data_IF_463444282495
#
_entry.id   IF_463444282495
#
_cell.length_a   1.000
_cell.length_b   1.000
_cell.length_c   1.000
_cell.angle_alpha   90.00
_cell.angle_beta   90.00
_cell.angle_gamma   90.00
#
_symmetry.space_group_name_H-M   'P 1'
#
loop_
_entity.id
_entity.type
_entity.pdbx_description
1 polymer ?
#
# COMPACT_ATOMS: atom_id res chain seq x y z
N UNK A 1 31.92 -6.44 -12.29
CA UNK A 1 30.85 -7.71 -12.06
C UNK A 1 29.39 -6.43 -12.97
N UNK A 2 29.00 -7.06 -14.03
CA UNK A 2 27.99 -6.49 -14.47
C UNK A 2 26.83 -5.79 -14.02
N UNK A 3 26.36 -4.80 -13.98
CA UNK A 3 24.96 -4.59 -13.37
C UNK A 3 23.79 -5.45 -13.64
N UNK A 4 22.87 -5.54 -12.99
CA UNK A 4 22.07 -5.96 -12.56
C UNK A 4 20.68 -5.50 -13.98
N UNK A 5 19.95 -6.28 -14.22
CA UNK A 5 19.35 -5.22 -15.73
C UNK A 5 18.07 -5.78 -15.07
N UNK A 6 17.08 -4.79 -14.84
CA UNK A 6 15.84 -4.66 -14.60
C UNK A 6 14.69 -3.64 -15.45
N UNK A 7 13.75 -4.25 -15.73
CA UNK A 7 12.42 -3.64 -16.00
C UNK A 7 11.71 -3.82 -15.65
N UNK A 8 11.03 -2.55 -14.77
CA UNK A 8 9.90 -2.64 -13.91
C UNK A 8 8.35 -2.05 -14.99
N UNK A 9 7.23 -2.73 -14.87
CA UNK A 9 6.04 -2.38 -15.20
C UNK A 9 5.43 -2.20 -14.06
N UNK A 10 5.29 -0.64 -13.70
CA UNK A 10 4.39 -0.28 -12.44
C UNK A 10 3.88 1.50 -12.88
N UNK A 11 3.26 1.73 -12.23
CA UNK A 11 2.70 3.21 -12.52
C UNK A 11 3.33 4.03 -11.91
N UNK A 12 3.48 4.98 -12.01
CA UNK A 12 4.41 6.17 -11.78
C UNK A 12 3.67 7.47 -11.71
N UNK A 13 4.04 8.54 -10.70
CA UNK A 13 2.91 9.62 -10.18
C UNK A 13 3.38 10.64 -11.63
N UNK A 14 2.67 11.80 -11.60
CA UNK A 14 0.66 11.30 -11.37
C UNK A 14 0.17 10.37 -11.93
N UNK A 15 -1.02 9.44 -11.80
CA UNK A 15 -1.62 10.36 -10.81
C UNK A 15 -0.53 9.24 -8.92
N UNK A 16 -1.29 10.16 -8.00
CA UNK A 16 -0.90 9.15 -6.95
C UNK A 16 -1.09 8.10 -6.17
N UNK A 17 -0.77 7.51 -5.76
CA UNK A 17 -1.22 6.27 -5.30
C UNK A 17 -0.34 5.24 -4.29
N UNK A 18 -0.67 4.51 -3.64
CA UNK A 18 0.38 3.24 -2.55
C UNK A 18 1.34 2.67 -3.86
N UNK A 19 0.81 2.21 -5.34
CA UNK A 19 2.34 1.85 -6.11
C UNK A 19 2.93 2.86 -6.92
N UNK A 20 2.25 4.31 -6.91
CA UNK A 20 2.84 4.99 -7.92
C UNK A 20 3.69 5.11 -6.60
N UNK A 21 3.33 5.49 -5.67
CA UNK A 21 4.61 6.17 -4.65
C UNK A 21 5.51 5.44 -4.37
N UNK A 22 5.27 4.43 -4.44
CA UNK A 22 6.00 2.99 -3.70
C UNK A 22 7.21 2.75 -4.94
N UNK A 23 6.75 2.65 -6.06
CA UNK A 23 7.72 2.89 -7.27
C UNK A 23 8.31 4.11 -7.65
N UNK A 24 8.55 5.51 -7.59
CA UNK A 24 8.58 6.27 -7.47
C UNK A 24 10.00 6.30 -6.38
N UNK A 25 9.78 6.00 -4.89
CA UNK A 25 10.70 5.71 -3.87
C UNK A 25 11.49 4.54 -4.55
N UNK A 26 11.55 3.70 -4.50
CA UNK A 26 12.24 2.31 -5.16
C UNK A 26 13.13 3.03 -6.00
N UNK A 27 12.42 3.93 -7.08
CA UNK A 27 13.25 4.46 -8.15
C UNK A 27 14.87 5.71 -8.06
N UNK A 28 14.16 6.17 -7.01
CA UNK A 28 14.93 7.28 -6.13
C UNK A 28 15.92 6.23 -5.50
N UNK A 29 15.14 5.37 -4.97
CA UNK A 29 16.91 4.20 -3.46
C UNK A 29 17.47 3.94 -4.50
N UNK A 30 17.00 3.48 -5.82
CA UNK A 30 18.30 2.64 -6.78
C UNK A 30 18.82 3.47 -7.55
N UNK A 31 18.24 4.44 -7.63
CA UNK A 31 19.44 5.66 -8.32
C UNK A 31 20.38 6.31 -7.28
N UNK A 32 20.07 6.56 -6.20
CA UNK A 32 20.92 6.99 -5.24
C UNK A 32 21.94 6.36 -4.62
N UNK A 33 21.56 5.05 -4.28
CA UNK A 33 21.96 3.98 -2.94
C UNK A 33 22.48 2.74 -3.85
N UNK A 34 22.51 2.40 -5.05
CA UNK A 34 22.23 1.20 -6.03
C UNK A 34 22.79 1.16 -7.37
N UNK A 35 23.47 2.55 -8.07
CA UNK A 35 23.50 2.82 -9.30
C UNK A 35 24.44 2.13 -9.77
N UNK A 36 25.52 1.86 -8.89
CA UNK A 36 26.85 1.24 -9.58
C UNK A 36 26.13 -0.78 -9.47
N UNK A 37 25.36 -0.74 -8.99
CA UNK A 37 24.98 -2.32 -8.87
C UNK A 37 23.70 -2.22 -9.86
N UNK A 38 23.11 -1.92 -10.09
CA UNK A 38 21.50 -1.77 -10.89
C UNK A 38 21.22 -0.64 -12.01
N UNK A 39 20.65 -1.76 -13.12
CA UNK A 39 20.35 -0.79 -14.21
C UNK A 39 19.27 -1.11 -14.15
N UNK A 40 18.14 -0.17 -14.50
CA UNK A 40 16.33 0.13 -14.44
C UNK A 40 16.09 0.64 -15.70
N UNK A 41 15.03 0.38 -16.19
CA UNK A 41 14.22 1.34 -17.10
C UNK A 41 12.55 0.42 -16.43
N UNK A 42 11.68 2.10 -17.03
CA UNK A 42 10.16 1.73 -15.93
C UNK A 42 9.26 1.64 -17.44
N UNK A 43 8.36 0.84 -17.14
CA UNK A 43 7.33 0.93 -18.53
C UNK A 43 6.03 1.38 -17.78
N UNK A 44 6.15 2.60 -17.94
CA UNK A 44 4.30 3.58 -16.65
C UNK A 44 3.44 3.06 -17.14
N UNK A 45 2.39 2.42 -16.72
CA UNK A 45 1.51 1.86 -16.21
C UNK A 45 -0.06 3.00 -15.79
N UNK A 46 0.81 3.79 -15.60
CA UNK A 46 -0.23 4.57 -15.10
C UNK A 46 -1.65 5.33 -15.90
N UNK A 47 -2.66 5.56 -15.42
CA UNK A 47 -3.53 6.42 -16.43
C UNK A 47 -3.30 7.47 -16.58
N UNK A 48 -3.32 7.97 -17.91
CA UNK A 48 -3.35 9.47 -18.34
C UNK A 48 -4.39 10.69 -17.39
N UNK A 49 -5.42 10.48 -16.70
CA UNK A 49 -6.05 11.23 -16.14
C UNK A 49 -6.51 10.79 -15.21
N UNK A 50 -6.89 11.31 -13.80
CA UNK A 50 -7.35 10.43 -12.54
C UNK A 50 -9.14 11.00 -12.43
N UNK A 51 -9.91 10.14 -12.59
CA UNK A 51 -10.91 10.40 -12.74
C UNK A 51 -11.58 9.63 -11.03
N UNK A 52 -11.94 10.99 -10.61
CA UNK A 52 -12.51 10.12 -8.94
C UNK A 52 -14.10 9.90 -8.93
N UNK A 53 -14.95 10.11 -10.06
CA UNK A 53 -15.97 9.90 -10.19
C UNK A 53 -15.68 8.66 -11.36
N UNK A 54 -16.76 7.79 -10.77
CA UNK A 54 -17.05 6.65 -11.49
C UNK A 54 -16.69 6.35 -13.19
N UNK A 55 -15.57 5.84 -13.86
CA UNK A 55 -15.84 5.65 -15.16
C UNK A 55 -16.57 5.01 -15.62
N UNK A 56 -17.99 4.83 -16.54
CA UNK A 56 -18.23 4.05 -16.92
C UNK A 56 -17.83 2.64 -17.64
N UNK A 57 -18.60 1.54 -17.60
CA UNK A 57 -17.79 0.09 -17.87
C UNK A 57 -16.73 0.21 -19.31
N UNK A 58 -17.31 0.75 -20.20
CA UNK A 58 -17.03 0.81 -21.32
C UNK A 58 -15.60 1.79 -21.71
N UNK A 59 -15.74 2.82 -20.60
CA UNK A 59 -14.05 3.33 -20.50
C UNK A 59 -13.28 3.25 -20.01
N UNK A 60 -13.64 1.85 -19.14
CA UNK A 60 -12.25 1.00 -18.24
C UNK A 60 -12.05 -0.10 -19.31
N UNK A 61 -12.82 -0.68 -20.00
CA UNK A 61 -12.69 -1.87 -21.00
C UNK A 61 -11.71 -1.12 -21.95
N UNK A 62 -11.81 -0.28 -22.39
CA UNK A 62 -11.15 0.98 -23.44
C UNK A 62 -9.94 0.75 -22.90
N UNK A 63 -9.95 1.83 -21.77
CA UNK A 63 -8.65 2.24 -21.23
C UNK A 63 -7.23 0.64 -20.69
N UNK A 64 -8.05 -0.28 -20.75
CA UNK A 64 -7.36 -1.62 -20.42
C UNK A 64 -6.37 -2.43 -21.48
N UNK A 65 -7.36 -2.19 -22.39
CA UNK A 65 -6.90 -2.60 -24.12
C UNK A 65 -5.85 -1.90 -24.37
N UNK A 66 -6.11 -0.13 -24.12
CA UNK A 66 -4.99 0.61 -24.66
C UNK A 66 -3.77 -0.03 -23.82
N UNK A 67 -3.51 0.51 -22.41
CA UNK A 67 -2.53 -0.29 -21.91
C UNK A 67 -2.27 -1.27 -21.96
N UNK A 68 -2.68 -2.58 -22.74
CA UNK A 68 -2.19 -3.78 -22.73
C UNK A 68 -1.02 -3.64 -24.37
N UNK A 69 -2.15 -2.72 -25.03
CA UNK A 69 -1.14 -3.08 -26.07
C UNK A 69 0.07 -2.10 -26.49
N UNK A 70 -0.09 -0.91 -25.67
CA UNK A 70 1.28 0.02 -25.06
C UNK A 70 1.94 -0.71 -24.52
N UNK A 71 1.71 -1.40 -22.85
CA UNK A 71 2.54 -2.05 -22.51
C UNK A 71 3.72 -3.40 -23.08
N UNK A 72 2.51 -4.25 -23.73
CA UNK A 72 3.38 -5.36 -24.64
C UNK A 72 3.98 -4.30 -26.31
N UNK A 73 4.10 -3.48 -26.29
CA UNK A 73 4.55 -2.90 -27.75
C UNK A 73 5.92 -2.18 -27.27
N UNK A 74 5.56 -1.73 -25.87
CA UNK A 74 6.91 -1.05 -25.32
C UNK A 74 8.05 -1.95 -24.34
N UNK A 75 7.34 -3.37 -23.99
CA UNK A 75 8.36 -4.17 -23.38
C UNK A 75 8.95 -4.85 -24.63
N UNK A 76 8.36 -5.20 -26.07
CA UNK A 76 9.26 -5.42 -27.05
C UNK A 76 10.24 -4.76 -27.30
N UNK A 77 10.09 -3.46 -27.64
CA UNK A 77 10.87 -3.18 -28.22
C UNK A 77 12.18 -2.71 -26.49
N UNK A 78 12.33 -2.83 -25.20
CA UNK A 78 12.60 -2.98 -24.50
C UNK A 78 13.70 -4.30 -24.77
N UNK A 79 12.54 -5.48 -24.86
CA UNK A 79 13.60 -6.71 -24.98
C UNK A 79 14.67 -7.07 -26.42
N UNK A 80 14.00 -6.10 -26.98
CA UNK A 80 15.06 -5.87 -28.57
C UNK A 80 16.16 -5.29 -28.34
N UNK A 81 16.29 -4.67 -27.66
CA UNK A 81 17.99 -3.96 -26.87
C UNK A 81 18.54 -4.99 -25.85
N UNK A 82 18.46 -5.52 -25.58
CA UNK A 82 18.97 -6.80 -24.89
C UNK A 82 17.97 -7.47 -24.45
N UNK A 83 18.41 -8.73 -23.13
CA UNK A 83 17.80 -9.33 -22.39
C UNK A 83 17.81 -8.82 -21.29
N UNK A 84 16.97 -8.26 -20.28
CA UNK A 84 16.81 -8.39 -19.07
C UNK A 84 17.23 -9.48 -17.99
N UNK A 85 17.82 -9.42 -16.76
CA UNK A 85 18.10 -10.15 -15.74
C UNK A 85 16.64 -10.43 -14.95
N UNK A 86 15.95 -9.70 -15.32
CA UNK A 86 14.83 -9.78 -14.94
C UNK A 86 13.23 -8.75 -14.90
N UNK A 87 12.24 -9.09 -15.29
CA UNK A 87 11.17 -8.14 -15.38
C UNK A 87 10.37 -8.29 -14.13
N UNK A 88 9.77 -6.92 -13.00
CA UNK A 88 9.06 -6.76 -11.97
C UNK A 88 8.12 -6.21 -12.46
N UNK A 89 7.06 -7.00 -12.11
CA UNK A 89 5.16 -6.56 -12.93
C UNK A 89 4.75 -6.46 -11.61
N UNK A 90 4.15 -5.20 -11.21
CA UNK A 90 3.00 -4.64 -10.01
C UNK A 90 1.88 -4.70 -10.60
N UNK A 91 0.81 -5.68 -9.84
CA UNK A 91 -0.64 -5.62 -10.31
C UNK A 91 -1.83 -5.00 -9.21
N UNK A 92 -2.55 -4.26 -9.29
CA UNK A 92 -3.74 -4.07 -8.52
C UNK A 92 -5.07 -4.65 -8.92
N UNK A 93 -4.94 -6.01 -9.50
CA UNK A 93 -5.82 -7.10 -10.14
C UNK A 93 -6.83 -6.31 -11.26
N UNK A 94 -8.06 -6.77 -11.37
CA UNK A 94 -9.29 -6.01 -11.83
C UNK A 94 -8.22 -6.44 -13.64
N UNK A 95 -9.06 -5.62 -13.97
CA UNK A 95 -9.10 -5.02 -15.98
C UNK A 95 -7.20 -5.28 -16.16
N UNK A 96 -6.41 -4.84 -15.04
CA UNK A 96 -4.64 -4.99 -15.14
C UNK A 96 -4.28 -6.63 -15.28
N UNK A 97 -5.10 -7.87 -14.67
CA UNK A 97 -4.73 -8.65 -14.44
C UNK A 97 -4.83 -9.65 -16.39
N UNK A 98 -5.54 -8.79 -16.97
CA UNK A 98 -5.14 -9.36 -19.00
C UNK A 98 -3.96 -8.67 -19.29
N UNK A 99 -3.61 -7.23 -18.94
CA UNK A 99 -2.19 -6.68 -19.52
C UNK A 99 -1.03 -7.79 -18.85
N UNK A 100 -1.55 -7.85 -17.30
CA UNK A 100 0.14 -8.72 -16.71
C UNK A 100 -0.03 -10.29 -17.52
N UNK A 101 -1.29 -11.23 -17.89
CA UNK A 101 -1.15 -12.45 -18.64
C UNK A 101 -0.50 -11.89 -19.97
N UNK A 102 -0.57 -11.00 -20.82
CA UNK A 102 0.16 -10.71 -22.03
C UNK A 102 1.52 -10.65 -21.90
N UNK A 103 2.08 -10.04 -20.88
CA UNK A 103 3.29 -9.72 -20.23
C UNK A 103 3.72 -10.98 -19.67
N UNK A 104 3.32 -12.20 -19.06
CA UNK A 104 3.98 -12.69 -18.25
C UNK A 104 3.78 -14.46 -19.31
N UNK A 105 3.26 -14.23 -20.58
CA UNK A 105 3.50 -15.16 -21.58
C UNK A 105 4.60 -14.99 -22.51
N UNK A 106 4.53 -13.46 -22.39
CA UNK A 106 6.05 -13.13 -23.39
C UNK A 106 7.12 -13.42 -22.80
N UNK A 107 7.33 -13.43 -21.80
CA UNK A 107 8.42 -13.77 -20.88
C UNK A 107 8.48 -14.95 -20.10
N UNK A 108 7.33 -15.93 -20.13
CA UNK A 108 7.48 -17.34 -20.16
C UNK A 108 7.92 -17.84 -21.22
N UNK A 109 7.61 -17.46 -22.12
CA UNK A 109 8.26 -18.07 -23.99
C UNK A 109 9.30 -17.94 -24.10
N UNK A 110 9.89 -16.62 -23.47
CA UNK A 110 11.28 -15.94 -23.88
C UNK A 110 12.27 -16.53 -22.90
N UNK A 111 11.82 -17.22 -21.86
CA UNK A 111 12.54 -18.13 -20.22
C UNK A 111 12.99 -16.69 -19.84
N UNK A 112 12.63 -15.98 -19.65
CA UNK A 112 13.08 -14.23 -18.75
C UNK A 112 12.67 -14.53 -17.27
N UNK A 113 13.30 -14.32 -16.35
CA UNK A 113 12.79 -14.31 -14.97
C UNK A 113 11.63 -13.13 -14.70
N UNK A 114 10.62 -13.44 -14.12
CA UNK A 114 9.98 -12.77 -13.93
C UNK A 114 9.24 -12.72 -11.86
N UNK A 115 9.30 -11.64 -11.98
CA UNK A 115 8.19 -10.94 -10.51
C UNK A 115 7.09 -10.38 -10.06
N UNK A 116 6.69 -10.91 -10.02
CA UNK A 116 4.95 -10.99 -10.27
C UNK A 116 4.35 -10.43 -8.95
N UNK A 117 4.46 -8.76 -8.38
CA UNK A 117 4.49 -8.17 -7.16
C UNK A 117 2.53 -8.65 -7.38
N UNK A 118 2.23 -8.93 -6.42
CA UNK A 118 0.58 -8.69 -5.54
C UNK A 118 0.50 -7.61 -4.85
N UNK A 119 -0.08 -6.51 -5.10
CA UNK A 119 -0.43 -5.16 -4.29
C UNK A 119 -1.62 -4.74 -4.00
N UNK A 120 -2.65 -5.70 -3.98
CA UNK A 120 -4.28 -5.52 -3.10
C UNK A 120 -4.32 -7.31 -2.49
N UNK A 121 -5.28 -6.55 -1.42
CA UNK A 121 -5.45 -7.81 -0.52
C UNK A 121 -6.55 -8.54 -0.88
N UNK A 122 -7.54 -8.37 -1.72
CA UNK A 122 -8.39 -9.46 -1.94
C UNK A 122 -8.41 -10.95 -2.90
N UNK A 123 -6.92 -11.30 -3.16
CA UNK A 123 -6.59 -12.46 -3.62
C UNK A 123 -6.74 -13.74 -3.41
N UNK A 124 -7.54 -14.22 -1.89
CA UNK A 124 -8.14 -15.15 -1.07
C UNK A 124 -9.46 -15.38 -2.20
N UNK A 125 -9.96 -14.25 -1.91
CA UNK A 125 -11.36 -14.22 -2.22
C UNK A 125 -11.88 -14.29 -3.50
N UNK A 126 -10.60 -13.98 -4.31
CA UNK A 126 -10.53 -13.80 -5.76
C UNK A 126 -10.10 -15.19 -6.58
N UNK A 127 -9.32 -16.11 -6.05
CA UNK A 127 -9.03 -17.50 -5.88
C UNK A 127 -9.83 -18.72 -5.50
N UNK A 128 -11.31 -17.88 -4.90
CA UNK A 128 -11.70 -19.12 -4.16
C UNK A 128 -13.42 -18.74 -4.64
N UNK A 129 -13.17 -17.48 -5.70
CA UNK A 129 -14.23 -17.39 -6.50
C UNK A 129 -13.82 -18.10 -7.93
N UNK A 130 -14.78 -18.93 -8.49
CA UNK A 130 -14.42 -19.18 -9.65
C UNK A 130 -14.45 -18.73 -10.91
N UNK A 131 -14.62 -17.33 -10.76
CA UNK A 131 -14.96 -15.99 -11.96
C UNK A 131 -13.96 -16.30 -12.61
N UNK A 132 -14.10 -15.24 -13.75
CA UNK A 132 -13.38 -14.64 -14.54
C UNK A 132 -11.94 -14.11 -14.41
N UNK A 133 -11.80 -13.23 -13.46
CA UNK A 133 -10.57 -12.62 -12.50
C UNK A 133 -10.04 -13.75 -11.93
N UNK A 134 -10.75 -14.39 -11.69
CA UNK A 134 -10.08 -15.55 -10.67
C UNK A 134 -9.20 -16.78 -11.46
N UNK A 135 -9.55 -16.73 -12.42
CA UNK A 135 -9.41 -17.83 -13.29
C UNK A 135 -8.07 -17.20 -14.48
N UNK A 136 -7.94 -15.83 -14.48
CA UNK A 136 -7.60 -14.67 -15.17
C UNK A 136 -5.95 -14.71 -14.02
N UNK A 137 -6.05 -14.45 -12.52
CA UNK A 137 -5.25 -14.70 -11.91
C UNK A 137 -4.64 -15.79 -11.46
N UNK A 138 -4.90 -17.36 -11.55
CA UNK A 138 -4.66 -18.52 -11.46
C UNK A 138 -3.77 -18.62 -12.32
N UNK A 139 -3.80 -18.02 -13.67
CA UNK A 139 -3.20 -18.39 -14.98
C UNK A 139 -1.88 -17.45 -15.18
N UNK A 140 -2.18 -15.75 -14.18
CA UNK A 140 -0.63 -15.08 -14.20
C UNK A 140 -0.10 -15.89 -13.15
N UNK A 141 -0.34 -16.38 -12.36
CA UNK A 141 0.19 -17.20 -11.06
C UNK A 141 1.41 -18.35 -11.53
N UNK A 142 0.29 -19.24 -12.37
CA UNK A 142 1.08 -20.24 -12.74
C UNK A 142 2.57 -19.65 -14.26
N UNK A 143 2.20 -18.84 -14.45
CA UNK A 143 3.23 -17.96 -15.50
C UNK A 143 4.35 -17.74 -14.91
N UNK A 144 4.37 -17.01 -13.96
CA UNK A 144 5.59 -16.45 -13.11
C UNK A 144 5.81 -17.12 -13.06
N UNK A 145 7.60 -16.24 -12.91
CA UNK A 145 8.61 -17.51 -11.82
C UNK A 145 8.93 -17.13 -10.46
N UNK A 146 8.59 -15.97 -10.18
CA UNK A 146 8.49 -15.78 -9.10
C UNK A 146 7.33 -15.08 -8.48
N UNK A 147 6.74 -15.31 -7.44
CA UNK A 147 5.73 -14.19 -7.07
C UNK A 147 5.59 -13.34 -5.70
N UNK A 148 5.58 -12.13 -5.44
CA UNK A 148 5.67 -11.38 -4.22
C UNK A 148 3.96 -11.16 -3.59
N UNK A 149 4.04 -11.74 -2.43
CA UNK A 149 3.51 -11.38 -1.52
C UNK A 149 3.14 -10.46 -0.49
N UNK A 150 2.85 -9.28 -0.31
CA UNK A 150 2.72 -8.17 0.16
C UNK A 150 2.31 -8.49 1.86
N UNK A 151 1.62 -9.28 1.90
CA UNK A 151 0.79 -9.84 3.40
C UNK A 151 0.43 -11.18 3.75
N UNK A 152 0.26 -11.71 5.10
CA UNK A 152 0.91 -12.69 5.70
C UNK A 152 -0.34 -13.54 5.11
N UNK A 153 -1.19 -13.24 4.81
CA UNK A 153 -3.04 -13.94 4.27
C UNK A 153 -2.71 -13.93 3.01
N UNK A 154 -2.23 -13.44 1.84
CA UNK A 154 -1.87 -13.19 0.88
C UNK A 154 -1.09 -14.75 0.54
N UNK A 155 -0.14 -14.20 1.22
CA UNK A 155 1.21 -15.38 1.22
C UNK A 155 0.50 -16.96 1.47
N UNK A 156 -0.09 -17.00 2.49
CA UNK A 156 -0.53 -17.93 2.73
C UNK A 156 -1.46 -18.69 2.02
N UNK A 157 -2.46 -17.98 1.27
CA UNK A 157 -3.90 -18.02 0.19
C UNK A 157 -2.67 -18.98 -0.81
N UNK A 158 -1.79 -18.08 -1.69
CA UNK A 158 -0.60 -18.80 -2.56
C UNK A 158 0.09 -20.27 -2.27
N UNK A 159 0.18 -20.59 -0.83
CA UNK A 159 0.71 -21.73 -0.51
C UNK A 159 -0.58 -22.72 -0.86
N UNK A 160 -1.51 -22.77 -0.13
CA UNK A 160 -2.77 -23.33 -0.38
C UNK A 160 -3.10 -23.33 -1.51
N UNK A 161 -2.99 -22.66 -2.90
CA UNK A 161 -3.58 -22.61 -3.89
C UNK A 161 -2.20 -23.79 -5.14
N UNK A 162 -1.12 -24.13 -4.67
CA UNK A 162 -0.40 -24.95 -4.93
C UNK A 162 1.15 -23.40 -5.48
N UNK A 163 1.02 -22.81 -5.19
CA UNK A 163 2.14 -21.62 -5.14
C UNK A 163 3.09 -21.32 -4.71
N UNK A 164 2.95 -22.12 -3.59
CA UNK A 164 4.15 -21.92 -2.34
C UNK A 164 5.95 -21.81 -2.76
N UNK A 165 6.15 -23.18 -3.86
CA UNK A 165 7.47 -23.17 -4.04
C UNK A 165 8.16 -21.58 -4.52
N UNK A 166 7.43 -20.75 -5.53
CA UNK A 166 7.74 -19.32 -6.00
C UNK A 166 6.74 -18.16 -5.67
N UNK A 167 6.60 -18.20 -4.27
CA UNK A 167 5.73 -17.45 -3.62
C UNK A 167 7.02 -16.48 -2.30
N UNK A 168 6.71 -15.53 -2.30
CA UNK A 168 8.05 -15.17 -1.53
C UNK A 168 7.15 -13.59 -0.78
N UNK A 169 7.14 -13.86 1.17
CA UNK A 169 6.73 -12.99 1.79
C UNK A 169 7.62 -11.34 1.47
N UNK A 170 7.23 -10.76 0.98
CA UNK A 170 7.58 -9.33 1.09
C UNK A 170 6.99 -8.02 1.36
N UNK A 171 7.42 -7.61 2.01
CA UNK A 171 6.32 -6.61 3.11
C UNK A 171 6.80 -5.12 2.02
N UNK A 172 5.37 -3.81 2.22
CA UNK A 172 5.72 -2.77 1.71
C UNK A 172 7.36 -2.41 2.41
N UNK A 173 7.97 -0.93 1.70
CA UNK A 173 9.14 -0.73 2.62
C UNK A 173 8.98 1.00 2.28
N UNK A 174 9.62 1.38 3.23
CA UNK A 174 9.25 3.40 3.75
C UNK A 174 11.20 3.49 3.67
N UNK A 175 11.68 4.71 3.03
CA UNK A 175 12.69 5.24 3.24
C UNK A 175 12.92 6.03 4.44
N UNK A 176 13.25 5.55 5.14
CA UNK A 176 13.30 6.47 6.30
C UNK A 176 14.26 7.92 6.32
N UNK A 177 15.18 8.01 5.11
CA UNK A 177 15.71 9.30 5.20
C UNK A 177 15.21 9.95 4.43
N UNK A 178 14.04 9.85 3.48
CA UNK A 178 13.15 10.57 3.14
C UNK A 178 11.75 10.97 3.76
N UNK A 179 11.82 10.61 5.12
CA UNK A 179 10.75 11.21 6.10
C UNK A 179 10.99 12.35 7.15
N UNK A 180 10.30 13.05 7.35
CA UNK A 180 10.54 14.29 8.57
C UNK A 180 11.02 13.57 9.76
N UNK A 181 12.19 14.31 10.51
CA UNK A 181 12.24 14.01 11.85
C UNK A 181 11.61 14.01 12.40
N UNK A 182 11.48 13.15 13.20
CA UNK A 182 10.39 12.43 14.54
C UNK A 182 10.20 13.26 15.17
N UNK A 183 8.92 13.78 15.62
CA UNK A 183 9.02 14.85 16.74
C UNK A 183 8.54 14.46 17.75
N UNK A 184 9.41 15.07 18.59
CA UNK A 184 9.15 14.60 20.13
C UNK A 184 8.31 15.13 21.09
N UNK A 185 7.35 16.35 20.43
CA UNK A 185 6.33 16.81 21.23
C UNK A 185 4.89 16.45 20.34
N UNK A 186 4.07 15.88 20.04
CA UNK A 186 3.05 15.60 19.80
C UNK A 186 1.81 16.09 20.23
N UNK A 187 1.26 16.67 19.85
CA UNK A 187 -0.57 17.35 19.78
C UNK A 187 -1.41 16.21 20.00
N UNK A 188 -2.03 16.86 21.13
CA UNK A 188 -3.88 16.41 21.34
C UNK A 188 -4.42 15.97 19.76
N UNK A 189 -3.68 15.53 18.38
CA UNK A 189 -4.77 15.06 17.27
C UNK A 189 -4.77 13.87 17.18
N UNK A 190 -5.35 13.50 16.74
CA UNK A 190 -6.01 11.97 16.18
C UNK A 190 -6.02 12.31 14.57
N UNK A 191 -4.83 11.86 13.66
CA UNK A 191 -5.32 12.38 12.59
C UNK A 191 -5.78 10.87 11.56
N UNK A 192 -6.24 11.05 10.39
CA UNK A 192 -6.58 9.87 9.53
C UNK A 192 -6.48 10.44 8.22
N UNK A 193 -5.45 9.58 7.10
CA UNK A 193 -4.97 9.64 6.07
C UNK A 193 -5.25 9.03 4.97
N UNK A 194 -5.55 9.86 4.08
CA UNK A 194 -6.41 8.23 2.66
C UNK A 194 -8.31 8.47 2.06
N UNK A 195 -8.35 8.17 1.34
CA UNK A 195 -9.50 8.79 0.46
C UNK A 195 -10.29 8.59 1.75
N UNK A 196 -11.58 9.53 1.21
CA UNK A 196 -12.40 9.56 2.18
C UNK A 196 -13.90 8.89 2.10
N UNK A 197 -13.77 7.82 1.65
CA UNK A 197 -15.07 6.93 1.25
C UNK A 197 -15.84 6.31 2.28
N UNK A 198 -16.04 5.52 2.22
CA UNK A 198 -17.45 4.38 3.11
C UNK A 198 -16.44 3.39 2.94
N UNK A 199 -15.82 3.05 2.41
CA UNK A 199 -14.67 1.65 2.93
C UNK A 199 -13.64 1.77 3.52
N UNK A 200 -12.78 2.78 3.68
CA UNK A 200 -12.43 3.12 4.47
C UNK A 200 -13.08 3.61 6.41
N UNK A 201 -14.05 3.35 6.61
CA UNK A 201 -14.42 3.50 7.73
C UNK A 201 -14.45 4.83 8.81
N UNK A 202 -15.03 5.72 7.49
CA UNK A 202 -14.95 7.35 8.19
C UNK A 202 -16.21 7.56 8.84
N UNK A 203 -17.36 6.77 8.17
CA UNK A 203 -18.80 7.00 9.33
C UNK A 203 -18.45 6.26 10.43
N UNK A 204 -17.84 5.47 11.18
CA UNK A 204 -17.76 4.16 11.87
C UNK A 204 -16.58 4.96 12.88
N UNK A 205 -15.47 6.20 12.27
CA UNK A 205 -14.91 6.75 12.78
C UNK A 205 -15.17 8.11 13.62
N UNK A 206 -15.88 9.07 12.53
CA UNK A 206 -16.87 9.83 13.07
C UNK A 206 -17.74 9.69 14.38
N UNK A 207 -18.75 8.73 13.70
CA UNK A 207 -19.61 8.17 15.28
C UNK A 207 -18.91 7.90 16.22
N UNK A 208 -18.14 6.98 16.39
CA UNK A 208 -16.93 6.98 17.54
C UNK A 208 -16.39 7.90 18.40
N UNK A 209 -16.26 8.76 17.06
CA UNK A 209 -15.53 10.20 18.18
C UNK A 209 -16.69 11.30 18.54
N UNK A 210 -17.98 10.98 18.25
CA UNK A 210 -19.09 11.80 18.87
C UNK A 210 -19.69 10.97 19.77
N UNK A 211 -19.44 9.37 20.17
CA UNK A 211 -19.70 8.85 21.16
C UNK A 211 -18.60 9.52 22.25
N UNK A 212 -17.78 9.86 22.37
CA UNK A 212 -16.45 10.31 23.24
C UNK A 212 -17.29 11.29 24.38
N UNK A 213 -16.92 11.47 25.40
CA UNK A 213 -17.57 12.24 26.83
C UNK A 213 -16.63 13.28 26.16
N UNK A 214 -17.00 14.95 26.29
CA UNK A 214 -17.07 15.94 26.09
C UNK A 214 -15.77 16.10 26.94
N UNK A 215 -15.69 15.52 28.39
CA UNK A 215 -14.64 15.84 29.09
C UNK A 215 -13.64 15.39 28.75
N UNK A 216 -13.66 14.70 28.09
CA UNK A 216 -12.43 13.71 27.46
C UNK A 216 -12.00 14.36 26.39
N UNK A 217 -12.99 14.53 25.27
CA UNK A 217 -12.50 14.67 23.85
C UNK A 217 -12.23 16.23 23.56
N UNK A 218 -12.87 17.29 24.52
CA UNK A 218 -12.42 18.89 24.15
C UNK A 218 -11.33 19.51 24.46
N UNK A 219 -10.65 18.63 24.66
CA UNK A 219 -8.72 19.06 23.99
C UNK A 219 -8.06 18.30 22.88
N UNK A 220 -8.44 17.80 22.41
CA UNK A 220 -8.66 16.88 21.38
C UNK A 220 -9.15 17.21 19.66
N UNK A 221 -8.55 16.72 19.50
CA UNK A 221 -8.63 17.34 17.61
C UNK A 221 -8.71 16.03 16.66
N UNK A 222 -9.63 15.39 15.81
CA UNK A 222 -9.46 14.77 14.88
C UNK A 222 -9.64 15.07 13.18
N UNK A 223 -8.47 14.73 12.98
CA UNK A 223 -8.17 15.23 11.37
C UNK A 223 -8.29 14.70 10.94
N UNK A 224 -9.08 14.82 9.71
CA UNK A 224 -9.08 13.90 8.27
C UNK A 224 -8.74 13.97 7.13
N UNK A 225 -7.63 13.63 6.40
CA UNK A 225 -7.20 14.14 5.29
C UNK A 225 -7.08 13.42 4.32
N UNK A 226 -7.19 13.88 3.12
CA UNK A 226 -7.47 13.10 1.90
C UNK A 226 -8.65 13.69 0.71
N UNK A 227 -8.98 13.27 -0.09
CA UNK A 227 -10.02 13.62 -1.32
C UNK A 227 -11.18 13.30 -0.89
N UNK A 228 -12.24 14.34 -0.44
CA UNK A 228 -13.63 13.37 -0.21
C UNK A 228 -15.03 14.45 -1.32
N UNK A 229 -15.66 13.82 -1.43
CA UNK A 229 -17.03 14.66 -1.60
C UNK A 229 -17.80 15.24 -0.84
N UNK A 230 -18.19 16.64 -1.13
CA UNK A 230 -18.87 17.49 -0.12
C UNK A 230 -20.46 16.78 0.61
N UNK A 231 -20.98 16.22 -0.77
CA UNK A 231 -21.94 14.89 -0.22
C UNK A 231 -21.71 13.84 0.35
N UNK A 232 -20.79 13.25 0.72
CA UNK A 232 -20.37 12.35 1.36
C UNK A 232 -20.11 12.93 2.91
N UNK A 233 -19.15 13.90 3.04
CA UNK A 233 -19.20 14.63 4.65
C UNK A 233 -19.81 15.23 5.15
N UNK A 234 -21.07 15.92 4.29
CA UNK A 234 -22.53 16.40 4.31
C UNK A 234 -23.50 15.38 5.54
N UNK A 235 -23.34 14.39 5.24
CA UNK A 235 -24.20 13.35 5.85
C UNK A 235 -23.77 13.20 7.34
N UNK A 236 -22.73 13.63 7.59
CA UNK A 236 -22.12 13.41 9.40
C UNK A 236 -22.52 14.34 10.23
N UNK A 237 -23.38 15.48 9.49
CA UNK A 237 -23.72 16.85 9.97
C UNK A 237 -23.02 17.42 11.21
N UNK A 238 -21.38 17.41 10.59
CA UNK A 238 -20.55 17.86 11.66
C UNK A 238 -20.90 19.13 12.13
N UNK A 239 -20.68 19.81 13.47
CA UNK A 239 -20.82 20.51 14.51
C UNK A 239 -19.59 21.15 14.67
N UNK A 240 -19.16 22.63 14.97
CA UNK A 240 -17.72 22.98 15.50
C UNK A 240 -17.93 22.66 17.09
N UNK A 241 -18.94 22.02 18.14
CA UNK A 241 -18.23 21.47 19.06
C UNK A 241 -17.77 20.39 18.64
N UNK A 242 -17.78 19.19 17.53
CA UNK A 242 -17.36 18.10 17.41
C UNK A 242 -16.08 17.80 17.46
N UNK A 243 -14.96 19.30 16.95
CA UNK A 243 -13.64 19.11 17.01
C UNK A 243 -12.67 18.55 15.60
N UNK A 244 -13.90 17.73 14.78
CA UNK A 244 -13.81 17.31 13.48
C UNK A 244 -13.44 18.21 12.15
N UNK A 245 -12.10 17.97 11.87
CA UNK A 245 -11.58 18.72 10.80
C UNK A 245 -11.54 17.73 9.00
N UNK A 246 -12.26 18.16 8.11
CA UNK A 246 -12.13 17.29 6.94
C UNK A 246 -10.60 18.59 6.22
N UNK A 247 -9.72 18.26 6.24
CA UNK A 247 -8.49 19.15 6.04
C UNK A 247 -8.71 19.23 4.35
N UNK A 248 -9.32 17.98 3.37
CA UNK A 248 -9.08 17.77 2.37
C UNK A 248 -7.42 17.34 1.59
N UNK A 249 -7.66 17.08 0.21
CA UNK A 249 -6.17 16.65 -0.16
C UNK A 249 -4.77 17.49 0.26
N UNK A 250 -4.26 17.00 0.81
CA UNK A 250 -2.89 17.64 0.68
C UNK A 250 -1.88 16.90 -0.07
N UNK A 251 -0.36 17.86 -0.33
CA UNK A 251 1.02 17.05 -0.56
C UNK A 251 1.30 16.01 -0.35
N UNK A 252 1.90 14.86 -0.57
CA UNK A 252 2.13 13.95 0.76
C UNK A 252 3.25 14.51 2.10
N UNK A 253 4.48 15.07 1.69
CA UNK A 253 5.13 15.53 2.50
C UNK A 253 4.25 16.32 3.73
N UNK A 254 3.27 17.18 3.36
CA UNK A 254 2.40 18.06 4.24
C UNK A 254 1.76 17.46 5.21
N UNK A 255 1.16 16.16 4.31
CA UNK A 255 0.14 15.03 5.22
C UNK A 255 1.05 14.38 5.90
N UNK A 256 2.82 13.99 5.83
CA UNK A 256 3.41 13.24 6.55
C UNK A 256 3.46 14.70 7.91
N UNK A 257 4.24 15.99 7.83
CA UNK A 257 3.85 16.93 9.10
C UNK A 257 2.83 16.54 9.80
N UNK A 258 1.53 16.48 9.56
CA UNK A 258 0.31 17.00 9.92
C UNK A 258 0.45 15.26 10.53
N UNK A 259 0.96 14.19 10.10
CA UNK A 259 1.30 12.90 10.81
C UNK A 259 2.14 12.73 11.91
N UNK A 260 2.99 13.30 11.53
CA UNK A 260 4.36 13.37 12.63
C UNK A 260 4.47 14.41 13.79
N UNK A 261 2.90 15.10 14.01
CA UNK A 261 2.61 16.50 15.05
C UNK A 261 1.39 15.24 15.87
N UNK A 262 0.75 14.58 14.80
CA UNK A 262 0.06 13.56 15.88
C UNK A 262 0.10 12.85 17.00
N UNK A 263 -0.64 12.76 18.02
CA UNK A 263 -0.29 11.79 19.13
C UNK A 263 -1.08 10.51 18.36
N UNK A 264 -1.41 10.30 17.37
CA UNK A 264 -2.02 8.95 16.81
C UNK A 264 -2.69 9.07 15.60
N UNK A 265 -2.00 8.27 14.57
CA UNK A 265 -2.76 7.69 13.50
C UNK A 265 -4.10 6.48 13.48
N UNK A 266 -5.35 7.10 12.85
CA UNK A 266 -6.18 6.38 12.94
C UNK A 266 -6.44 5.99 11.73
N UNK A 267 -6.98 4.30 11.44
CA UNK A 267 -7.20 3.70 9.93
C UNK A 267 -8.15 2.59 9.66
N UNK A 268 -9.70 2.75 10.40
CA UNK A 268 -10.11 1.95 10.97
C UNK A 268 -11.30 1.03 9.31
N UNK A 269 -10.41 0.92 8.27
CA UNK A 269 -10.60 0.18 6.57
C UNK A 269 -11.37 -0.47 6.73
N UNK A 270 -12.05 -1.37 5.89
CA UNK A 270 -13.12 -2.55 6.34
C UNK A 270 -11.85 -3.17 4.63
N UNK A 271 -11.13 -2.77 4.03
CA UNK A 271 -9.88 -3.88 3.04
C UNK A 271 -8.28 -3.31 2.89
N UNK A 272 -7.53 -3.62 3.50
CA UNK A 272 -6.20 -3.25 3.21
C UNK A 272 -6.01 -4.35 2.35
N UNK A 273 -4.87 -4.09 1.47
CA UNK A 273 -3.39 -4.69 1.32
C UNK A 273 -1.85 -5.07 2.49
N UNK A 274 -1.31 -3.96 2.58
CA UNK A 274 -0.76 -3.47 2.94
C UNK A 274 -0.49 -1.60 3.01
N UNK A 275 -1.11 -1.01 3.81
CA UNK A 275 -0.89 0.21 4.12
C UNK A 275 0.09 1.00 4.55
N UNK A 276 0.52 2.02 3.33
CA UNK A 276 1.60 2.68 3.44
C UNK A 276 1.35 3.64 4.40
N UNK A 277 -0.01 4.55 4.98
CA UNK A 277 -0.32 5.05 5.96
C UNK A 277 0.00 4.69 6.98
N UNK A 278 0.00 3.62 7.48
CA UNK A 278 -0.26 2.82 8.50
C UNK A 278 1.89 2.65 8.55
N UNK A 279 2.37 2.39 7.57
CA UNK A 279 4.11 2.23 7.48
C UNK A 279 4.38 3.98 8.31
N UNK A 280 3.56 4.86 7.24
CA UNK A 280 4.71 5.81 7.33
C UNK A 280 4.16 6.24 8.98
N UNK A 281 2.78 6.20 9.72
CA UNK A 281 2.88 6.29 11.13
C UNK A 281 3.61 6.00 11.73
N UNK A 282 3.86 4.78 11.98
CA UNK A 282 4.61 3.14 12.38
C UNK A 282 6.34 4.38 12.02
N UNK A 283 6.93 4.57 11.05
CA UNK A 283 7.61 5.31 10.87
C UNK A 283 8.27 6.41 11.86
N UNK A 284 7.19 7.09 11.90
CA UNK A 284 7.41 8.78 12.89
C UNK A 284 6.95 8.80 13.55
N UNK A 285 6.81 6.89 14.56
CA UNK A 285 6.56 6.46 16.03
C UNK A 285 5.53 7.13 16.00
N UNK A 286 4.47 7.94 15.84
CA UNK A 286 2.96 7.73 15.83
C UNK A 286 2.08 6.40 16.03
N UNK A 287 1.84 6.70 17.14
CA UNK A 287 0.61 5.32 17.61
C UNK A 287 -0.29 4.91 17.09
N UNK A 288 -0.43 4.04 16.01
CA UNK A 288 -1.37 3.57 15.38
C UNK A 288 -2.37 2.45 15.89
N UNK A 289 -3.68 3.28 15.22
CA UNK A 289 -4.79 2.45 15.85
C UNK A 289 -5.85 2.13 14.27
N UNK A 290 -5.77 0.96 14.21
CA UNK A 290 -6.17 0.26 12.86
C UNK A 290 -7.11 -1.01 12.48
N UNK A 291 -7.75 -0.94 11.69
CA UNK A 291 -8.67 -2.47 11.82
C UNK A 291 -7.93 -3.67 11.40
N UNK A 292 -8.11 -4.76 11.87
CA UNK A 292 -7.82 -5.89 11.42
C UNK A 292 -7.97 -6.36 10.10
N UNK A 293 -7.13 -6.10 9.11
CA UNK A 293 -7.85 -6.06 7.74
C UNK A 293 -5.89 -6.07 6.95
N UNK A 294 -5.52 -7.16 6.09
CA UNK A 294 -4.90 -6.76 5.08
C UNK A 294 -3.47 -7.54 6.44
N UNK A 295 -2.11 -6.93 6.02
CA UNK A 295 -1.31 -6.84 6.81
C UNK A 295 -1.39 -6.69 8.55
N UNK A 296 -2.36 -5.33 8.47
CA UNK A 296 -2.45 -4.32 9.64
C UNK A 296 -1.76 -5.28 11.13
N UNK A 297 -2.80 -6.56 10.89
CA UNK A 297 -2.31 -7.17 12.95
C UNK A 297 -0.96 -7.63 12.34
N UNK A 298 -0.09 -7.90 11.43
CA UNK A 298 1.30 -8.23 11.79
C UNK A 298 2.14 -7.10 11.54
N UNK A 299 1.15 -6.26 11.30
CA UNK A 299 2.61 -4.85 11.32
C UNK A 299 2.38 -4.18 13.09
N UNK A 300 1.05 -4.23 13.32
CA UNK A 300 0.89 -3.47 14.60
C UNK A 300 0.97 -4.83 16.03
N UNK A 301 1.48 -5.94 15.45
CA UNK A 301 1.99 -7.29 16.43
C UNK A 301 2.52 -6.49 17.10
N UNK A 302 3.01 -7.42 18.71
CA UNK A 302 4.42 -7.16 19.18
C UNK A 302 3.86 -5.93 20.17
N UNK A 303 2.68 -5.01 20.56
CA UNK A 303 2.39 -3.68 20.93
C UNK A 303 3.07 -2.68 19.87
N UNK A 304 3.23 -2.65 18.88
CA UNK A 304 3.36 -1.50 17.83
C UNK A 304 1.75 -0.42 17.62
N UNK A 305 0.74 -1.36 17.63
CA UNK A 305 -0.05 -0.65 17.65
C UNK A 305 -1.22 -1.13 18.17
N UNK A 306 -2.86 -0.73 18.53
CA UNK A 306 -4.16 -1.08 18.70
C UNK A 306 -4.88 -1.68 17.59
N UNK A 307 -4.86 -2.73 17.50
CA UNK A 307 -5.71 -3.56 16.61
C UNK A 307 -7.38 -3.16 16.55
N UNK A 308 -8.29 -2.92 15.92
CA UNK A 308 -9.40 -3.06 16.39
C UNK A 308 -10.55 -4.06 15.04
N UNK A 309 -11.62 -4.54 15.60
CA UNK A 309 -12.34 -5.14 14.51
C UNK A 309 -13.01 -4.10 13.62
N UNK A 310 -12.98 -4.52 12.34
CA UNK A 310 -13.87 -3.87 11.12
C UNK A 310 -14.97 -3.69 11.29
N UNK A 311 -15.22 -2.29 11.57
CA UNK A 311 -16.80 -1.77 11.23
C UNK A 311 -17.27 -1.89 12.90
N UNK A 312 -16.64 -2.21 13.92
CA UNK A 312 -16.76 -2.06 15.43
C UNK A 312 -16.27 -0.90 16.16
N UNK A 313 -17.85 -0.01 15.78
CA UNK A 313 -17.47 1.64 16.41
C UNK A 313 -17.31 1.27 17.90
N UNK A 314 -17.71 0.27 18.95
CA UNK A 314 -17.26 0.33 19.85
C UNK A 314 -16.10 -0.07 20.58
N UNK A 315 -15.25 -0.99 20.17
CA UNK A 315 -13.65 -1.25 20.23
C UNK A 315 -12.88 0.18 19.43
N UNK A 316 -13.53 0.76 18.36
CA UNK A 316 -12.76 1.93 17.83
C UNK A 316 -13.07 2.58 19.05
N UNK A 317 -13.74 3.81 19.55
CA UNK A 317 -14.40 4.37 20.61
C UNK A 317 -13.26 3.85 21.85
N UNK A 318 -13.39 2.82 22.39
CA UNK A 318 -12.16 2.25 23.31
C UNK A 318 -11.05 2.44 23.30
N UNK A 319 -10.08 2.39 21.65
CA UNK A 319 -9.11 2.64 21.48
C UNK A 319 -8.70 4.11 21.35
N UNK A 320 -9.71 4.92 20.96
CA UNK A 320 -9.54 6.58 20.66
C UNK A 320 -9.65 6.82 22.62
N UNK A 321 -10.08 6.47 23.19
CA UNK A 321 -10.25 6.41 24.64
C UNK A 321 -9.30 6.93 25.24
N UNK A 322 -8.42 4.87 24.80
CA UNK A 322 -7.45 4.96 25.49
C UNK A 322 -6.43 5.86 25.31
N UNK A 323 -5.97 6.09 23.85
CA UNK A 323 -5.11 7.03 23.49
C UNK A 323 -5.13 8.58 24.24
N UNK A 324 -6.44 9.06 24.59
CA UNK A 324 -6.68 10.30 25.17
C UNK A 324 -6.13 10.12 26.42
N UNK A 325 -6.52 9.14 27.13
CA UNK A 325 -6.66 8.97 28.65
C UNK A 325 -5.24 8.57 29.49
N UNK A 326 -4.55 7.61 28.61
CA UNK A 326 -3.39 6.62 28.90
C UNK A 326 -2.19 6.78 28.00
N UNK A 327 -0.95 6.86 28.55
CA UNK A 327 0.40 7.00 28.50
C UNK A 327 0.52 6.17 27.40
N UNK A 328 0.67 6.26 25.45
CA UNK A 328 0.41 5.76 24.76
C UNK A 328 2.02 5.60 23.56
N UNK A 329 3.40 6.37 24.81
CA UNK A 329 4.03 6.08 23.67
C UNK A 329 5.13 5.28 23.10
N UNK A 330 5.16 4.39 24.46
CA UNK A 330 5.10 2.76 24.12
C UNK A 330 5.02 2.17 22.59
N UNK A 331 3.99 2.29 22.13
CA UNK A 331 3.35 1.96 21.11
C UNK A 331 4.18 2.38 19.68
N UNK A 332 4.35 4.06 19.49
CA UNK A 332 5.01 4.24 18.46
C UNK A 332 6.38 3.89 18.46
N UNK A 333 7.52 4.09 19.79
CA UNK A 333 8.45 3.69 20.16
C UNK A 333 8.66 2.21 19.10
N UNK A 334 7.97 1.17 19.82
CA UNK A 334 8.39 -0.14 19.38
C UNK A 334 7.77 -0.12 17.55
N UNK A 335 6.79 0.38 17.50
CA UNK A 335 6.62 0.78 16.08
C UNK A 335 7.74 1.08 15.07
N UNK A 336 8.26 2.33 15.43
CA UNK A 336 9.79 2.59 14.81
C UNK A 336 10.44 1.71 14.83
N UNK A 337 10.57 0.93 15.74
CA UNK A 337 11.69 0.13 15.64
C UNK A 337 11.98 -0.99 14.96
N UNK A 338 10.41 -1.78 15.00
CA UNK A 338 9.64 -2.94 13.72
C UNK A 338 10.06 -1.89 12.59
N UNK A 339 9.43 -0.60 12.25
CA UNK A 339 10.55 -0.47 10.56
C UNK A 339 11.76 -0.43 10.47
N UNK A 340 12.46 0.26 11.28
CA UNK A 340 13.65 0.15 11.19
C UNK A 340 14.31 -1.49 10.77
N UNK A 341 13.45 -2.48 12.03
CA UNK A 341 14.23 -3.92 11.48
C UNK A 341 13.72 -4.75 10.59
N UNK A 342 12.45 -4.37 9.72
CA UNK A 342 11.25 -5.28 8.93
C UNK A 342 11.68 -4.12 7.88
N UNK A 343 10.79 -3.24 7.77
CA UNK A 343 10.53 -2.18 6.51
C UNK A 343 11.32 -0.99 6.18
N UNK A 344 12.41 -0.85 6.38
CA UNK A 344 13.16 0.23 5.87
C UNK A 344 13.66 -0.59 4.54
N UNK A 345 13.72 0.80 3.40
CA UNK A 345 14.26 0.31 2.43
C UNK A 345 15.56 -0.95 1.85
N UNK A 346 16.36 -0.40 2.60
CA UNK A 346 17.82 -0.91 2.17
C UNK A 346 17.35 -2.63 2.25
N UNK A 347 16.29 -2.59 3.36
CA UNK A 347 16.44 -4.52 3.85
C UNK A 347 15.40 -5.17 2.78
N UNK A 348 14.40 -4.42 2.23
CA UNK A 348 13.14 -4.80 1.47
C UNK A 348 14.16 -4.97 -0.24
N UNK A 349 15.06 -4.20 -0.34
CA UNK A 349 15.65 -4.30 -1.77
C UNK A 349 16.50 -5.35 -1.63
N UNK A 350 16.74 -5.35 -0.53
CA UNK A 350 18.28 -6.66 -0.68
C UNK A 350 17.37 -8.31 -0.97
N UNK A 351 16.02 -8.32 -0.58
CA UNK A 351 15.11 -9.39 -0.97
C UNK A 351 14.39 -8.91 -2.43
N UNK A 352 14.69 -8.28 -2.85
CA UNK A 352 13.95 -8.18 -4.41
C UNK A 352 15.26 -8.39 -5.48
N UNK A 353 16.66 -7.97 -4.93
CA UNK A 353 17.72 -8.37 -5.32
C UNK A 353 18.05 -10.19 -5.71
N UNK A 354 17.40 -10.35 -4.37
CA UNK A 354 17.85 -12.58 -4.38
C UNK A 354 16.79 -12.35 -5.51
N UNK A 355 15.55 -12.23 -5.92
CA UNK A 355 14.27 -12.38 -6.43
C UNK A 355 14.91 -11.71 -7.81
N UNK A 356 15.61 -10.99 -8.03
CA UNK A 356 15.95 -10.71 -9.73
C UNK A 356 16.87 -11.10 -10.00
N UNK A 357 17.87 -12.18 -9.13
CA UNK A 357 18.79 -12.55 -9.67
C UNK A 357 18.42 -13.91 -10.41
N UNK A 358 18.37 -14.34 -11.22
CA UNK A 358 18.60 -16.14 -11.79
C UNK A 358 18.55 -16.61 -10.81
N UNK A 359 17.90 -17.65 -10.40
CA UNK A 359 18.39 -18.39 -8.99
C UNK A 359 19.55 -19.29 -9.33
N UNK A 360 20.53 -18.53 -8.30
CA UNK A 360 21.24 -19.72 -7.52
C UNK A 360 20.28 -20.41 -6.37
N UNK A 361 19.71 -21.71 -6.90
CA UNK A 361 19.08 -22.03 -5.90
C UNK A 361 20.05 -22.91 -4.80
N UNK A 362 19.77 -22.05 -3.20
CA UNK A 362 20.13 -22.92 -2.38
C UNK A 362 19.30 -24.07 -1.83
#
# INVERSE_FOLDING_TARGET
MDKLKIIFIAPLPPPYGGIANWMAMLSRYISKEKASKIAYSIIDTSPKKRVTEGRGLLQRVVGGFVSLIKTSFELRNELGRGNPDCVHITTSGSLGLMRDRAVLRMLSKRKINSVYHIRFGRVNKLLKLNNWEGKLLSYNLKLAANIIAIDGDTYKCLTEFGFGDKSYYVPNCINLKELPESSIIKEKIISFIGWVIPAKGIGELVQAWKEISVEISKEWKLEIIGPYSKEYIDTFKIQNSDNISFVGELEHNKALEHLNMSSAFVLPSYTEGFPNSVLEAMALGTTVIASDVGAIPQMLSDGCGIVVKAKNVVELKDALVKVMTENISGFGNRALEKVKSEYEISKVVEQYIRLWRKNDVI
#
